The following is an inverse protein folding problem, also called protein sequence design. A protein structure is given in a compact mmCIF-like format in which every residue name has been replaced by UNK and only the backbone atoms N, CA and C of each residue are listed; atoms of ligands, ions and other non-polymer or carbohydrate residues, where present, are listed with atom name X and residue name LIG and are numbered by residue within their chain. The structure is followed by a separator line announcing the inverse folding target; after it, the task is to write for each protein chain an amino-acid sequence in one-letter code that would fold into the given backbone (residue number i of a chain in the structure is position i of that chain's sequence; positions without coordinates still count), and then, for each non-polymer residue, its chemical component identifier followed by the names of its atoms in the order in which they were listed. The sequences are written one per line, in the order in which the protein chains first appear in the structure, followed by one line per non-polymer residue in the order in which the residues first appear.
data_IF_325335881264
#
_entry.id   IF_325335881264
#
_cell.length_a   1.000
_cell.length_b   1.000
_cell.length_c   1.000
_cell.angle_alpha   90.00
_cell.angle_beta   90.00
_cell.angle_gamma   90.00
#
_symmetry.space_group_name_H-M   'P 1'
#
loop_
_entity.id
_entity.type
_entity.pdbx_description
1 polymer ?
#
# COMPACT_ATOMS: atom_id res chain seq x y z
N UNK A 1 0.06 23.07 -18.50
CA UNK A 1 0.31 22.52 -17.31
C UNK A 1 0.05 20.92 -17.11
N UNK A 2 0.69 20.26 -17.86
CA UNK A 2 0.64 18.89 -17.63
C UNK A 2 2.08 18.23 -17.16
N UNK A 3 1.90 17.07 -16.73
CA UNK A 3 2.51 15.88 -16.16
C UNK A 3 3.06 15.75 -14.51
N UNK A 4 2.36 16.29 -13.66
CA UNK A 4 2.15 15.82 -12.36
C UNK A 4 1.61 14.27 -11.75
N UNK A 5 1.07 13.48 -12.78
CA UNK A 5 0.53 12.54 -12.49
C UNK A 5 1.45 10.83 -12.66
N UNK A 6 2.18 11.25 -13.47
CA UNK A 6 3.15 10.03 -13.71
C UNK A 6 3.95 9.07 -13.02
N UNK A 7 4.47 9.87 -11.75
CA UNK A 7 4.97 9.18 -10.62
C UNK A 7 4.26 9.34 -9.24
N UNK A 8 3.94 8.71 -8.36
CA UNK A 8 3.70 8.74 -7.37
C UNK A 8 5.06 8.30 -6.33
N UNK A 9 5.71 9.10 -5.84
CA UNK A 9 6.81 8.99 -5.31
C UNK A 9 7.03 7.42 -4.82
N UNK A 10 8.52 6.45 -5.14
CA UNK A 10 8.05 5.23 -4.51
C UNK A 10 9.36 5.41 -3.60
N UNK A 11 8.88 5.35 -2.02
CA UNK A 11 9.49 5.42 -0.92
C UNK A 11 10.26 4.38 -0.97
N UNK A 12 11.45 4.20 -0.32
CA UNK A 12 12.48 3.03 0.26
C UNK A 12 11.82 2.18 1.21
N UNK A 13 12.02 0.92 0.94
CA UNK A 13 11.73 -0.02 1.66
C UNK A 13 11.10 -0.23 2.65
N UNK A 14 10.15 -0.22 3.45
CA UNK A 14 9.86 -0.01 4.88
C UNK A 14 9.94 -1.45 5.49
N UNK A 15 11.48 -1.44 5.80
CA UNK A 15 11.95 -3.01 6.20
C UNK A 15 11.86 -3.20 7.55
N UNK A 16 11.31 -2.39 8.37
CA UNK A 16 11.02 -2.35 9.45
C UNK A 16 9.56 -2.72 9.97
N UNK A 17 8.63 -2.25 9.16
CA UNK A 17 7.30 -2.61 9.02
C UNK A 17 7.23 -4.06 8.38
N UNK A 18 7.98 -4.51 7.61
CA UNK A 18 7.90 -5.51 6.89
C UNK A 18 8.18 -6.84 8.22
N UNK A 19 9.28 -6.52 8.38
CA UNK A 19 9.75 -7.23 9.16
C UNK A 19 8.99 -7.45 10.75
N UNK A 20 8.54 -6.71 11.57
CA UNK A 20 7.00 -6.30 12.96
C UNK A 20 6.04 -7.26 11.41
N UNK A 21 5.45 -7.13 10.63
CA UNK A 21 4.04 -7.56 10.40
C UNK A 21 4.99 -9.16 9.69
N UNK A 22 6.29 -9.52 9.68
CA UNK A 22 6.14 -11.14 9.58
C UNK A 22 6.07 -11.57 10.50
N UNK A 23 6.97 -10.95 11.95
CA UNK A 23 7.06 -11.56 13.18
C UNK A 23 5.67 -11.85 13.99
N UNK A 24 4.91 -10.84 13.21
CA UNK A 24 3.00 -11.32 13.92
C UNK A 24 2.54 -12.01 12.99
N UNK A 25 2.98 -12.28 11.91
CA UNK A 25 2.38 -13.94 11.00
C UNK A 25 3.14 -15.01 11.36
N UNK A 26 4.19 -15.06 11.85
CA UNK A 26 4.85 -16.27 11.98
C UNK A 26 4.56 -16.39 14.02
N UNK A 27 4.66 -15.45 15.00
CA UNK A 27 3.86 -15.83 15.67
C UNK A 27 2.54 -16.19 16.41
N UNK A 28 1.30 -15.05 15.43
CA UNK A 28 -0.26 -15.81 15.47
C UNK A 28 -0.51 -15.15 13.85
N UNK A 29 -0.30 -16.29 13.13
CA UNK A 29 -0.92 -16.34 12.04
C UNK A 29 -2.30 -15.63 11.68
N UNK A 30 -3.39 -15.60 12.59
CA UNK A 30 -4.92 -15.42 12.71
C UNK A 30 -4.69 -13.77 12.63
N UNK A 31 -3.59 -13.31 13.88
CA UNK A 31 -3.68 -12.09 13.70
C UNK A 31 -3.07 -11.09 12.99
N UNK A 32 -1.42 -11.55 12.05
CA UNK A 32 -0.75 -11.29 11.26
C UNK A 32 -1.96 -11.21 9.83
N UNK A 33 -2.40 -12.22 9.65
CA UNK A 33 -3.38 -12.24 8.10
C UNK A 33 -4.10 -11.42 8.16
N UNK A 34 -4.91 -11.20 9.71
CA UNK A 34 -5.83 -10.11 9.57
C UNK A 34 -5.09 -8.98 10.19
N UNK A 35 -4.41 -8.26 10.31
CA UNK A 35 -3.08 -6.65 9.88
C UNK A 35 -3.11 -6.30 8.39
N UNK A 36 -2.58 -7.74 7.91
CA UNK A 36 -2.22 -7.39 6.09
C UNK A 36 -3.89 -7.62 5.56
N UNK A 37 -4.98 -8.03 6.02
CA UNK A 37 -6.21 -8.05 5.40
C UNK A 37 -6.65 -6.93 5.59
N UNK A 38 -6.35 -5.92 6.47
CA UNK A 38 -6.99 -4.88 6.49
C UNK A 38 -5.99 -3.48 5.70
N UNK A 39 -5.11 -4.22 5.69
CA UNK A 39 -3.80 -3.74 4.67
C UNK A 39 -3.47 -1.90 5.25
N UNK A 40 -4.02 -1.79 6.43
CA UNK A 40 -3.99 -0.22 6.87
C UNK A 40 -2.36 -0.17 7.41
N UNK A 41 -1.66 -0.49 7.99
CA UNK A 41 -0.62 -0.21 8.42
C UNK A 41 0.53 0.25 7.53
N UNK A 42 0.36 -0.70 5.76
CA UNK A 42 0.97 0.12 4.88
C UNK A 42 0.15 0.85 3.80
N UNK A 43 -0.71 1.08 3.83
CA UNK A 43 -1.89 2.34 3.43
C UNK A 43 -1.57 3.65 4.05
N UNK A 44 -1.67 3.84 5.70
CA UNK A 44 -1.38 4.80 6.16
C UNK A 44 0.37 5.53 6.16
N UNK A 45 1.06 4.36 5.76
CA UNK A 45 2.15 4.62 5.16
C UNK A 45 2.69 5.74 3.94
N UNK A 46 1.52 4.85 3.20
CA UNK A 46 1.74 6.00 1.88
C UNK A 46 1.25 6.26 1.67
N UNK A 47 -0.03 6.81 2.08
CA UNK A 47 -0.82 7.75 2.12
C UNK A 47 -0.38 9.00 2.90
N UNK A 48 1.10 8.45 3.48
CA UNK A 48 1.97 10.25 3.99
C UNK A 48 2.82 10.73 2.44
N UNK A 49 3.16 9.88 1.92
CA UNK A 49 3.96 10.79 0.72
C UNK A 49 2.67 10.91 -0.48
N UNK A 50 1.69 10.13 -0.52
CA UNK A 50 1.05 9.66 -1.79
C UNK A 50 0.08 10.88 -1.57
N UNK A 51 -0.98 11.18 -0.84
CA UNK A 51 -2.19 12.09 -0.25
C UNK A 51 -1.92 12.96 -0.48
N UNK A 52 -1.15 14.00 -0.59
CA UNK A 52 -0.78 15.60 -1.06
C UNK A 52 -1.46 15.71 -2.32
N UNK A 53 -0.99 14.44 -3.33
CA UNK A 53 -1.10 14.68 -5.09
C UNK A 53 -2.39 13.57 -5.11
N UNK A 54 -3.09 12.91 -4.49
CA UNK A 54 -4.27 11.85 -3.93
C UNK A 54 -5.74 12.84 -4.15
N UNK A 55 -5.25 13.61 -2.51
CA UNK A 55 -6.61 14.02 -2.16
C UNK A 55 -7.33 15.46 -3.19
N UNK A 56 -6.16 16.16 -3.66
CA UNK A 56 -6.95 17.20 -4.57
C UNK A 56 -7.52 16.33 -5.96
N UNK A 57 -7.55 15.26 -6.08
CA UNK A 57 -8.28 14.37 -7.59
C UNK A 57 -9.56 13.51 -6.58
N UNK A 58 -9.79 14.14 -5.91
CA UNK A 58 -10.80 13.18 -5.63
C UNK A 58 -10.75 11.59 -4.98
N UNK A 59 -9.51 11.57 -4.58
CA UNK A 59 -8.96 10.09 -3.72
C UNK A 59 -9.13 10.27 -2.26
N UNK A 60 -9.52 10.11 -1.08
CA UNK A 60 -9.99 10.25 -0.23
C UNK A 60 -8.83 8.87 0.38
N UNK A 61 -8.54 9.28 1.91
CA UNK A 61 -8.03 8.04 2.61
C UNK A 61 -8.24 6.75 2.61
N UNK A 62 -9.81 7.04 2.91
CA UNK A 62 -10.44 5.74 3.58
C UNK A 62 -11.06 4.93 2.07
N UNK A 63 -11.08 5.47 1.19
CA UNK A 63 -11.20 5.23 -0.38
C UNK A 63 -9.76 4.38 -1.03
N UNK A 64 -8.82 5.30 -0.41
CA UNK A 64 -7.53 4.25 -0.91
C UNK A 64 -7.18 3.13 0.31
N UNK A 65 -7.79 3.22 1.64
CA UNK A 65 -7.58 2.11 2.50
C UNK A 65 -8.56 0.81 1.69
N UNK A 66 -9.87 1.18 1.31
CA UNK A 66 -10.47 0.44 0.81
C UNK A 66 -9.49 -0.60 -0.24
N UNK A 67 -9.16 0.37 -1.01
CA UNK A 67 -8.56 -0.48 -2.49
C UNK A 67 -7.59 -1.19 -1.87
N UNK A 68 -6.20 -0.86 -0.45
CA UNK A 68 -5.39 -1.41 -0.37
C UNK A 68 -5.79 -2.49 0.26
N UNK A 69 -6.68 -3.05 0.95
CA UNK A 69 -7.46 -3.60 1.39
C UNK A 69 -7.59 -5.05 0.39
N UNK A 70 -8.14 -4.45 -1.07
CA UNK A 70 -8.36 -5.31 -2.10
C UNK A 70 -7.09 -5.54 -2.71
N UNK A 71 -5.89 -5.38 -2.29
CA UNK A 71 -5.09 -5.63 -2.78
C UNK A 71 -4.10 -6.62 -1.42
N UNK A 72 -5.00 -6.89 -0.56
CA UNK A 72 -3.98 -7.62 0.38
C UNK A 72 -3.13 -9.01 0.17
N UNK A 73 -3.37 -9.40 -0.95
CA UNK A 73 -2.69 -10.77 -1.33
C UNK A 73 -1.39 -10.29 -1.79
N UNK A 74 -0.97 -9.10 -2.63
CA UNK A 74 0.22 -8.60 -3.20
C UNK A 74 0.81 -8.06 -1.79
N UNK A 75 0.39 -7.61 -0.79
CA UNK A 75 1.09 -7.19 0.14
C UNK A 75 1.52 -8.11 0.88
N UNK A 76 0.55 -9.35 0.93
CA UNK A 76 1.15 -10.23 1.80
C UNK A 76 2.45 -11.27 1.23
N UNK A 77 2.40 -11.21 -0.41
CA UNK A 77 3.86 -11.63 -1.09
C UNK A 77 4.93 -10.73 -0.74
N UNK A 78 4.50 -9.60 -0.46
CA UNK A 78 5.80 -8.85 0.19
C UNK A 78 6.31 -9.03 1.51
N UNK A 79 5.31 -8.82 2.37
CA UNK A 79 5.75 -9.34 3.43
C UNK A 79 6.41 -10.83 4.09
N UNK A 80 6.13 -11.84 3.15
CA UNK A 80 6.86 -13.32 3.30
C UNK A 80 8.16 -12.88 2.48
N UNK A 81 8.44 -11.89 1.92
CA UNK A 81 9.38 -11.32 0.68
C UNK A 81 9.62 -12.61 -0.54
N UNK A 82 8.68 -12.84 -1.21
CA UNK A 82 8.04 -13.49 -2.28
C UNK A 82 7.99 -12.53 -3.50
N UNK A 83 7.87 -11.47 -2.88
CA UNK A 83 7.74 -10.22 -3.68
C UNK A 83 8.16 -8.50 -3.22
N UNK A 84 9.04 -8.30 -4.44
CA UNK A 84 10.15 -7.02 -4.02
C UNK A 84 9.13 -5.81 -3.86
N UNK A 85 9.18 -5.22 -2.88
CA UNK A 85 8.96 -3.68 -2.92
C UNK A 85 8.38 -3.04 -3.92
N UNK A 86 9.13 -2.63 -4.80
CA UNK A 86 9.24 -1.62 -5.51
C UNK A 86 8.24 -2.48 -6.98
N UNK A 87 7.81 -3.92 -7.23
CA UNK A 87 6.64 -3.99 -7.45
C UNK A 87 5.62 -4.43 -7.01
N UNK A 88 5.74 -4.10 -5.45
CA UNK A 88 4.02 -4.45 -4.86
C UNK A 88 3.98 -2.85 -4.85
N UNK A 89 4.60 -1.69 -4.51
CA UNK A 89 4.42 -0.69 -4.33
C UNK A 89 3.58 0.21 -5.98
N UNK A 90 4.74 -0.03 -6.83
CA UNK A 90 3.81 0.19 -8.29
C UNK A 90 2.39 -0.19 -8.35
N UNK A 91 2.49 -2.00 -8.51
CA UNK A 91 1.30 -2.74 -8.09
C UNK A 91 -0.10 -1.68 -7.72
N UNK A 92 0.40 -1.36 -6.59
CA UNK A 92 -0.78 -0.38 -6.37
C UNK A 92 -1.37 0.81 -6.35
N UNK A 93 0.17 1.61 -7.01
CA UNK A 93 -0.13 3.21 -7.23
C UNK A 93 -0.66 3.22 -8.53
N UNK A 94 -0.53 1.98 -9.54
CA UNK A 94 -1.56 1.48 -10.88
C UNK A 94 -3.11 1.36 -10.56
N UNK A 95 -3.53 0.95 -9.23
CA UNK A 95 -4.61 0.52 -8.93
C UNK A 95 -5.29 1.59 -8.30
N UNK A 96 -4.69 1.92 -7.82
CA UNK A 96 -5.45 3.76 -6.94
C UNK A 96 -5.44 4.55 -8.33
N UNK A 97 -4.60 4.95 -9.29
CA UNK A 97 -4.56 5.63 -10.86
C UNK A 97 -5.93 5.22 -11.42
N UNK A 98 -5.87 3.84 -11.71
CA UNK A 98 -7.18 3.69 -12.24
C UNK A 98 -8.44 4.02 -11.46
N UNK A 99 -8.63 4.56 -10.32
CA UNK A 99 -9.80 4.38 -9.26
C UNK A 99 -9.92 5.64 -8.78
N UNK A 100 -8.97 6.47 -9.91
CA UNK A 100 -9.35 8.65 -9.49
C UNK A 100 -10.39 9.04 -10.10
N UNK A 101 -11.43 9.73 -9.94
CA UNK A 101 -12.41 10.22 -10.58
C UNK A 101 -11.97 10.55 -11.61
N UNK A 102 -12.72 10.72 -12.85
CA UNK A 102 -12.53 11.36 -13.59
C UNK A 102 -12.69 12.46 -13.74
#
# INVERSE_FOLDING_TARGET
MARALQNLPLREEPVELRAETRALLEESPEEGSRLIGEAAFVADLLWEDWGETLEPKGMGRDRFVEISRGYADELRLWVVGERPWDHCAAGLAGRVKRRLPA
#
